data_IF_190993137196
#
_entry.id   IF_190993137196
#
_cell.length_a   1.000
_cell.length_b   1.000
_cell.length_c   1.000
_cell.angle_alpha   90.00
_cell.angle_beta   90.00
_cell.angle_gamma   90.00
#
_symmetry.space_group_name_H-M   'P 1'
#
loop_
_entity.id
_entity.type
_entity.pdbx_description
1 polymer ?
#
# COMPACT_ATOMS: atom_id res chain seq x y z
N UNK A 1 19.85 7.83 6.80
CA UNK A 1 19.02 7.80 8.19
C UNK A 1 19.97 7.26 9.18
N UNK A 2 20.65 7.45 10.25
CA UNK A 2 21.17 6.52 11.16
C UNK A 2 20.70 5.64 11.85
N UNK A 3 20.75 4.18 11.84
CA UNK A 3 20.05 2.98 12.32
C UNK A 3 20.13 3.55 14.16
N UNK A 4 20.91 4.25 15.22
CA UNK A 4 21.01 4.40 15.94
C UNK A 4 19.54 5.66 16.21
N UNK A 5 19.01 6.50 15.40
CA UNK A 5 17.98 7.26 15.56
C UNK A 5 16.57 7.02 15.54
N UNK A 6 16.58 6.05 14.78
CA UNK A 6 15.28 4.77 14.32
C UNK A 6 15.38 4.25 16.00
N UNK A 7 16.48 3.42 16.48
CA UNK A 7 15.97 2.78 17.21
C UNK A 7 15.93 3.38 18.87
N UNK A 8 16.69 5.14 18.68
CA UNK A 8 16.04 5.98 19.86
C UNK A 8 14.38 6.09 20.11
N UNK A 9 14.27 6.23 18.91
CA UNK A 9 12.33 6.96 18.24
C UNK A 9 11.55 5.92 18.71
N UNK A 10 11.85 4.66 18.49
CA UNK A 10 11.04 3.63 18.75
C UNK A 10 11.47 2.83 20.08
N UNK A 11 12.29 3.37 20.95
CA UNK A 11 12.60 2.93 22.31
C UNK A 11 11.85 3.83 23.00
N UNK A 12 11.60 5.52 22.67
CA UNK A 12 10.75 6.64 23.69
C UNK A 12 9.25 6.04 23.39
N UNK A 13 9.38 5.46 22.17
CA UNK A 13 8.01 5.28 21.74
C UNK A 13 7.30 4.24 22.89
N UNK A 14 7.86 3.35 22.72
CA UNK A 14 7.38 2.00 23.45
C UNK A 14 7.64 2.32 25.49
N UNK A 15 8.37 2.78 25.64
CA UNK A 15 8.34 3.45 26.84
C UNK A 15 7.61 4.30 27.47
N UNK A 16 7.09 5.38 26.25
CA UNK A 16 5.55 5.91 26.53
C UNK A 16 4.36 5.35 26.49
N UNK A 17 4.36 4.43 25.85
CA UNK A 17 3.45 3.24 25.67
C UNK A 17 2.85 2.52 27.12
N UNK A 18 3.78 2.54 28.09
CA UNK A 18 4.23 1.74 29.13
C UNK A 18 4.69 0.55 29.13
N UNK A 19 5.43 0.75 28.34
CA UNK A 19 6.52 -1.07 28.27
C UNK A 19 7.83 -0.35 29.78
N UNK A 20 8.16 -1.50 30.42
CA UNK A 20 8.99 -1.31 31.60
C UNK A 20 10.11 -2.54 30.99
N UNK A 21 11.49 -2.07 30.87
CA UNK A 21 12.53 -3.17 30.73
C UNK A 21 12.81 -3.88 31.99
N UNK A 22 12.31 -3.65 33.15
CA UNK A 22 12.43 -4.44 34.22
C UNK A 22 11.12 -5.31 35.06
N UNK A 23 10.13 -5.38 33.75
CA UNK A 23 8.71 -6.43 33.98
C UNK A 23 8.47 -7.23 32.63
N UNK A 24 7.56 -8.08 33.13
CA UNK A 24 7.48 -8.80 32.08
C UNK A 24 6.15 -7.88 31.20
N UNK A 25 6.51 -7.50 29.56
CA UNK A 25 5.27 -6.64 29.24
C UNK A 25 4.30 -7.31 28.62
N UNK A 26 4.21 -9.10 28.86
CA UNK A 26 3.79 -9.97 28.17
C UNK A 26 2.01 -9.48 27.74
N UNK A 27 1.30 -8.92 29.24
CA UNK A 27 0.05 -8.40 28.82
C UNK A 27 0.10 -7.14 27.88
N UNK A 28 0.84 -6.07 28.23
CA UNK A 28 1.16 -5.09 26.91
C UNK A 28 0.90 -5.03 25.65
N UNK A 29 1.44 -6.42 25.32
CA UNK A 29 2.49 -6.60 23.91
C UNK A 29 0.98 -7.47 23.49
N UNK A 30 0.44 -8.15 23.90
CA UNK A 30 -1.01 -9.06 23.70
C UNK A 30 -2.03 -7.99 23.77
N UNK A 31 -2.55 -7.00 24.18
CA UNK A 31 -3.35 -6.04 24.22
C UNK A 31 -3.30 -5.11 22.58
N UNK A 32 -2.30 -5.15 22.62
CA UNK A 32 -1.76 -3.81 21.37
C UNK A 32 -1.83 -4.96 20.42
N UNK A 33 -1.76 -6.32 20.46
CA UNK A 33 -1.89 -7.22 18.81
C UNK A 33 -3.54 -7.54 18.73
N UNK A 34 -3.95 -7.57 20.17
CA UNK A 34 -5.62 -7.91 19.94
C UNK A 34 -6.49 -7.01 19.10
N UNK A 35 -5.72 -5.31 19.84
CA UNK A 35 -6.37 -4.40 19.19
C UNK A 35 -6.17 -3.69 17.73
N UNK A 36 -5.15 -4.56 16.88
CA UNK A 36 -5.24 -4.62 15.62
C UNK A 36 -6.16 -5.96 14.71
N UNK A 37 -6.54 -6.95 15.73
CA UNK A 37 -7.08 -7.77 15.11
C UNK A 37 -8.69 -7.07 15.31
N UNK A 38 -9.25 -6.55 16.51
CA UNK A 38 -10.63 -6.04 16.55
C UNK A 38 -10.46 -5.31 15.57
N UNK A 39 -9.89 -3.99 15.13
CA UNK A 39 -9.86 -3.17 14.15
C UNK A 39 -9.83 -3.67 12.67
N UNK A 40 -9.98 -5.02 12.29
CA UNK A 40 -10.19 -5.33 11.18
C UNK A 40 -11.80 -6.08 10.68
N UNK A 41 -12.22 -6.10 11.86
CA UNK A 41 -13.46 -6.85 11.56
C UNK A 41 -14.98 -6.21 11.97
N UNK A 42 -14.67 -4.67 11.99
CA UNK A 42 -15.85 -3.65 11.80
C UNK A 42 -16.30 -3.47 10.51
N UNK A 43 -15.97 -4.01 9.42
CA UNK A 43 -16.36 -2.77 8.15
C UNK A 43 -17.09 -4.48 6.53
N UNK A 44 -18.72 -4.92 7.21
CA UNK A 44 -18.82 -5.98 6.40
C UNK A 44 -20.87 -5.95 6.75
N UNK A 45 -21.03 -5.17 5.63
CA UNK A 45 -22.65 -5.95 5.57
C UNK A 45 -23.65 -4.84 5.67
N UNK A 46 -24.70 -3.96 4.96
CA UNK A 46 -25.54 -4.09 4.57
C UNK A 46 -26.07 -3.91 3.54
N UNK A 47 -26.28 -4.52 2.83
CA UNK A 47 -26.67 -4.50 0.76
C UNK A 47 -28.34 -4.40 0.68
N UNK A 48 -28.56 -3.40 0.10
CA UNK A 48 -29.84 -3.50 -1.01
C UNK A 48 -29.66 -3.08 -2.42
N UNK A 49 -30.12 -4.08 -3.23
CA UNK A 49 -30.21 -4.18 -4.82
C UNK A 49 -31.77 -3.93 -4.54
N UNK A 50 -32.60 -4.41 -6.00
CA UNK A 50 -31.93 -4.50 -6.98
C UNK A 50 -33.05 -3.38 -8.30
N UNK A 51 -32.32 -3.20 -9.67
CA UNK A 51 -32.77 -3.09 -10.54
C UNK A 51 -31.70 -3.81 -12.15
N UNK A 52 -32.24 -4.49 -12.80
CA UNK A 52 -31.61 -5.48 -14.15
C UNK A 52 -31.52 -4.00 -15.03
N UNK A 53 -30.14 -3.82 -15.54
CA UNK A 53 -29.82 -4.54 -17.02
C UNK A 53 -28.91 -3.75 -17.31
N UNK A 54 -27.84 -4.69 -18.47
CA UNK A 54 -27.48 -6.41 -18.42
C UNK A 54 -26.36 -5.99 -18.42
N UNK A 55 -25.77 -7.73 -18.45
CA UNK A 55 -24.57 -7.62 -18.68
C UNK A 55 -23.84 -7.16 -20.22
N UNK A 56 -22.46 -6.86 -20.41
CA UNK A 56 -21.59 -6.60 -20.81
C UNK A 56 -20.02 -5.73 -20.03
N UNK A 57 -19.34 -6.51 -20.29
CA UNK A 57 -17.49 -5.96 -20.34
C UNK A 57 -16.77 -5.53 -18.90
N UNK A 58 -16.34 -5.83 -18.12
CA UNK A 58 -15.77 -5.63 -16.93
C UNK A 58 -14.90 -4.50 -17.24
N UNK A 59 -14.77 -3.15 -16.58
CA UNK A 59 -13.97 -1.91 -16.66
C UNK A 59 -12.56 -2.45 -16.78
N UNK A 60 -11.86 -2.93 -18.09
CA UNK A 60 -10.37 -2.54 -17.96
C UNK A 60 -9.70 -1.50 -17.78
N UNK A 61 -9.36 -1.40 -16.68
CA UNK A 61 -8.63 -0.14 -15.96
C UNK A 61 -7.27 0.07 -16.51
N UNK A 62 -7.21 0.96 -17.36
CA UNK A 62 -6.40 1.44 -17.80
C UNK A 62 -4.55 1.19 -16.58
N UNK A 63 -3.37 0.98 -17.26
CA UNK A 63 -2.41 1.09 -16.08
C UNK A 63 -2.17 2.53 -15.19
N UNK A 64 -2.65 3.54 -16.23
CA UNK A 64 -2.37 4.71 -15.64
C UNK A 64 -3.37 5.34 -14.82
N UNK A 65 -4.66 4.32 -14.81
CA UNK A 65 -5.80 4.64 -14.14
C UNK A 65 -5.90 4.09 -13.40
N UNK A 66 -5.51 2.98 -12.59
CA UNK A 66 -5.23 1.76 -11.66
C UNK A 66 -3.88 2.55 -11.17
N UNK A 67 -3.04 2.83 -11.15
CA UNK A 67 -2.02 3.68 -10.43
C UNK A 67 -2.67 4.97 -9.74
N UNK A 68 -3.56 6.08 -10.63
CA UNK A 68 -4.05 7.20 -9.68
C UNK A 68 -5.52 6.64 -8.99
N UNK A 69 -5.77 5.78 -9.20
CA UNK A 69 -6.59 5.36 -7.78
C UNK A 69 -6.54 4.97 -7.08
N UNK A 70 -5.13 4.12 -7.25
CA UNK A 70 -4.05 3.28 -5.67
C UNK A 70 -3.57 4.91 -5.19
N UNK A 71 -3.54 5.90 -6.07
CA UNK A 71 -2.47 6.94 -5.11
C UNK A 71 -3.85 7.80 -4.02
N UNK A 72 -4.34 7.78 -5.08
CA UNK A 72 -5.95 9.00 -4.42
C UNK A 72 -6.19 7.86 -3.21
N UNK A 73 -6.34 6.71 -3.19
CA UNK A 73 -6.76 6.34 -1.67
C UNK A 73 -5.70 6.54 -1.25
N UNK A 74 -4.26 6.45 -0.86
CA UNK A 74 -3.19 7.10 -0.38
C UNK A 74 -3.13 7.85 0.74
N UNK A 75 -3.65 9.10 -0.59
CA UNK A 75 -3.57 10.42 -0.45
C UNK A 75 -3.97 10.80 0.79
N UNK A 76 -5.17 10.51 1.49
CA UNK A 76 -5.38 10.98 2.77
C UNK A 76 -4.82 9.97 4.03
N UNK A 77 -3.83 9.00 3.45
CA UNK A 77 -3.27 8.23 4.51
C UNK A 77 -1.98 8.28 5.03
N UNK A 78 -0.99 9.47 3.49
CA UNK A 78 0.30 9.42 4.01
C UNK A 78 0.39 11.00 3.69
N UNK A 79 1.39 11.22 4.06
CA UNK A 79 1.83 12.39 3.94
C UNK A 79 2.36 13.06 2.76
N UNK A 80 2.07 14.02 2.51
CA UNK A 80 2.31 14.91 1.46
C UNK A 80 3.38 14.76 0.37
N UNK A 81 4.96 14.68 1.35
CA UNK A 81 6.02 14.38 0.68
C UNK A 81 6.18 12.86 0.15
N UNK A 82 5.47 12.03 1.25
CA UNK A 82 5.07 10.24 0.92
C UNK A 82 4.03 9.96 -0.58
N UNK A 83 3.53 10.48 -0.28
CA UNK A 83 2.59 10.45 -1.35
C UNK A 83 2.83 11.19 -2.82
N UNK A 84 4.17 12.36 -2.67
CA UNK A 84 4.80 13.08 -4.07
C UNK A 84 6.01 11.80 -4.44
N UNK A 85 6.87 10.94 -4.06
CA UNK A 85 7.29 9.41 -3.76
C UNK A 85 6.73 8.50 -4.35
N UNK A 86 5.70 8.38 -4.15
CA UNK A 86 4.99 7.55 -4.57
C UNK A 86 4.34 7.64 -5.63
N UNK A 87 4.10 9.26 -6.26
CA UNK A 87 4.08 9.51 -7.75
C UNK A 87 5.22 9.75 -8.77
N UNK A 88 6.49 9.91 -7.96
CA UNK A 88 7.49 9.98 -8.83
C UNK A 88 7.66 8.41 -9.16
N UNK A 89 7.85 7.97 -8.26
CA UNK A 89 8.02 6.05 -8.52
C UNK A 89 6.95 5.48 -9.56
N UNK A 90 5.91 5.72 -9.78
CA UNK A 90 4.84 5.75 -10.60
C UNK A 90 5.34 6.29 -11.60
N UNK A 91 5.50 7.39 -12.05
CA UNK A 91 6.13 8.03 -13.32
C UNK A 91 6.72 7.17 -13.25
N UNK A 92 8.48 6.23 -12.60
CA UNK A 92 9.55 5.80 -12.99
C UNK A 92 8.88 4.43 -13.75
N UNK A 93 7.89 3.70 -13.54
CA UNK A 93 7.84 2.42 -13.67
C UNK A 93 6.54 2.62 -15.52
N UNK A 94 5.61 3.48 -15.41
CA UNK A 94 4.84 4.00 -16.73
C UNK A 94 5.99 4.53 -17.70
N UNK A 95 6.97 5.38 -17.65
CA UNK A 95 8.07 5.56 -18.32
C UNK A 95 8.71 4.41 -19.03
N UNK A 96 9.31 3.49 -17.91
CA UNK A 96 9.60 2.20 -18.27
C UNK A 96 8.99 1.54 -19.14
N UNK A 97 7.44 1.07 -18.96
CA UNK A 97 6.37 0.07 -19.95
C UNK A 97 6.24 1.42 -21.04
N UNK A 98 6.50 2.35 -21.17
CA UNK A 98 6.27 2.79 -22.15
C UNK A 98 7.38 2.43 -23.52
N UNK A 99 8.39 2.67 -23.04
CA UNK A 99 9.47 1.99 -23.65
C UNK A 99 10.01 0.84 -24.32
N UNK A 100 9.69 -0.15 -23.00
CA UNK A 100 9.46 -1.79 -23.17
C UNK A 100 8.67 -2.78 -23.44
N UNK A 101 7.16 -1.83 -22.99
CA UNK A 101 5.82 -2.59 -23.63
C UNK A 101 4.76 -1.71 -23.91
N UNK A 102 4.74 -1.48 -25.32
CA UNK A 102 4.15 -0.46 -25.44
C UNK A 102 2.61 -0.95 -25.61
N UNK A 103 2.45 -2.40 -25.74
CA UNK A 103 1.67 -3.19 -25.97
C UNK A 103 1.26 -3.48 -24.25
N UNK A 104 1.39 -3.06 -23.87
CA UNK A 104 0.51 -3.46 -22.32
C UNK A 104 -0.28 -2.14 -22.03
N UNK A 105 -1.36 -2.06 -22.40
CA UNK A 105 -2.25 -0.78 -22.11
C UNK A 105 -3.29 -1.39 -20.62
N UNK A 106 -3.75 -2.29 -20.53
CA UNK A 106 -4.41 -2.28 -19.23
C UNK A 106 -3.47 -3.24 -18.10
N UNK A 107 -4.17 -2.90 -16.37
CA UNK A 107 -3.89 -3.17 -15.60
C UNK A 107 -3.74 -4.74 -15.46
N UNK A 108 -4.77 -5.19 -16.24
CA UNK A 108 -4.28 -7.12 -16.42
C UNK A 108 -3.50 -7.56 -16.79
N UNK A 109 -3.02 -6.84 -17.64
CA UNK A 109 -1.61 -7.78 -18.72
C UNK A 109 -0.36 -7.89 -18.15
N UNK A 110 -0.59 -6.64 -16.87
CA UNK A 110 0.98 -7.17 -15.90
C UNK A 110 0.92 -8.22 -15.25
N UNK A 111 2.00 -8.57 -15.67
CA UNK A 111 2.47 -10.09 -14.97
C UNK A 111 3.52 -9.89 -14.29
N UNK A 112 4.10 -10.96 -13.36
CA UNK A 112 5.05 -11.11 -12.65
C UNK A 112 6.78 -10.49 -13.19
N UNK A 113 6.55 -11.58 -14.39
CA UNK A 113 7.60 -11.36 -15.44
C UNK A 113 8.28 -10.05 -15.64
N UNK A 114 7.21 -8.84 -16.12
CA UNK A 114 7.23 -7.10 -16.55
C UNK A 114 7.78 -6.39 -15.35
N UNK A 115 7.23 -7.09 -14.18
CA UNK A 115 7.08 -6.39 -13.15
C UNK A 115 9.02 -7.05 -12.43
N UNK A 116 9.21 -8.18 -12.59
CA UNK A 116 10.54 -8.26 -12.22
C UNK A 116 11.51 -7.62 -13.07
N UNK A 117 11.37 -7.77 -14.54
CA UNK A 117 12.18 -6.79 -15.44
C UNK A 117 12.39 -5.38 -15.65
N UNK A 118 11.54 -4.91 -14.76
CA UNK A 118 11.21 -3.31 -14.40
C UNK A 118 12.52 -3.03 -12.59
N UNK A 119 12.26 -4.33 -11.62
CA UNK A 119 13.08 -4.17 -11.11
C UNK A 119 14.53 -4.57 -11.09
N UNK A 120 14.33 -5.26 -12.05
CA UNK A 120 15.85 -5.40 -12.28
C UNK A 120 16.82 -4.20 -13.27
N UNK A 121 16.34 -3.94 -13.86
CA UNK A 121 16.49 -2.39 -14.58
C UNK A 121 16.68 -1.39 -13.50
N UNK A 122 16.63 -0.95 -12.48
CA UNK A 122 16.80 -0.13 -11.62
C UNK A 122 17.81 -0.53 -10.73
N UNK A 123 18.16 -1.98 -10.73
CA UNK A 123 18.99 -2.54 -9.85
C UNK A 123 20.53 -2.40 -10.76
N UNK A 124 20.24 -2.46 -11.91
CA UNK A 124 21.74 -2.18 -12.59
C UNK A 124 21.81 -0.86 -12.55
#
# INVERSE_FOLDING_TARGET
MEVLVVYRKTLLKLLKQGYNPYQDNTELHNKLNNRKETAKNEVKSEVEAPKEVPATETPKMTIKQAYDFGLKLKEKLVSERTHKDYKNKINTILTWLEKNHPELKTIEALDKKVVSAFLNHILD
#
